data_IF_650485199405
#
_entry.id   IF_650485199405
#
_cell.length_a   1.000
_cell.length_b   1.000
_cell.length_c   1.000
_cell.angle_alpha   90.00
_cell.angle_beta   90.00
_cell.angle_gamma   90.00
#
_symmetry.space_group_name_H-M   'P 1'
#
loop_
_entity.id
_entity.type
_entity.pdbx_description
1 polymer ?
#
# COMPACT_ATOMS: atom_id res chain seq x y z
N UNK A 1 -21.51 -8.41 11.33
CA UNK A 1 -21.28 -7.63 12.32
C UNK A 1 -20.91 -5.90 12.12
N UNK A 2 -21.21 -5.23 13.01
CA UNK A 2 -21.20 -3.82 12.44
C UNK A 2 -19.75 -3.24 12.90
N UNK A 3 -18.55 -2.67 12.04
CA UNK A 3 -17.68 -2.20 12.42
C UNK A 3 -17.81 -1.12 13.72
N UNK A 4 -17.59 -1.16 14.62
CA UNK A 4 -17.41 -0.08 15.67
C UNK A 4 -16.68 0.81 15.14
N UNK A 5 -16.77 2.53 15.25
CA UNK A 5 -16.35 3.67 15.48
C UNK A 5 -14.66 3.27 15.84
N UNK A 6 -14.56 2.84 16.70
CA UNK A 6 -13.04 2.70 17.30
C UNK A 6 -11.84 1.66 16.37
N UNK A 7 -12.88 0.89 15.60
CA UNK A 7 -12.22 -0.08 14.68
C UNK A 7 -11.65 0.33 13.80
N UNK A 8 -12.35 1.32 12.98
CA UNK A 8 -12.12 2.56 12.00
C UNK A 8 -11.18 3.05 12.59
N UNK A 9 -11.25 3.75 13.30
CA UNK A 9 -9.78 4.75 13.56
C UNK A 9 -8.65 4.42 13.90
N UNK A 10 -8.67 3.00 14.10
CA UNK A 10 -7.52 2.37 14.28
C UNK A 10 -6.80 1.69 12.96
N UNK A 11 -7.73 1.27 11.92
CA UNK A 11 -7.52 0.73 10.95
C UNK A 11 -6.85 2.40 9.88
N UNK A 12 -7.65 3.39 10.37
CA UNK A 12 -7.46 4.40 9.46
C UNK A 12 -5.63 4.59 10.27
N UNK A 13 -5.09 4.49 11.57
CA UNK A 13 -4.16 4.83 12.04
C UNK A 13 -2.74 4.20 11.14
N UNK A 14 -3.27 2.28 11.56
CA UNK A 14 -2.74 1.40 11.19
C UNK A 14 -1.99 1.61 9.37
N UNK A 15 -3.15 1.85 8.49
CA UNK A 15 -3.13 2.50 6.81
C UNK A 15 -2.20 3.45 7.12
N UNK A 16 -2.12 4.74 8.06
CA UNK A 16 -1.23 5.67 7.67
C UNK A 16 0.20 5.39 7.99
N UNK A 17 0.25 4.64 8.65
CA UNK A 17 1.58 3.82 9.66
C UNK A 17 2.45 2.90 8.18
N UNK A 18 1.36 2.27 7.40
CA UNK A 18 1.61 1.54 6.31
C UNK A 18 2.59 1.89 4.81
N UNK A 19 1.69 3.07 4.44
CA UNK A 19 1.83 3.97 3.64
C UNK A 19 2.86 4.58 3.78
N UNK A 20 2.81 5.08 5.00
CA UNK A 20 4.19 6.19 5.23
C UNK A 20 5.82 5.40 5.39
N UNK A 21 5.93 4.01 5.92
CA UNK A 21 6.88 3.01 5.43
C UNK A 21 6.68 2.12 4.02
N UNK A 22 5.98 2.40 3.63
CA UNK A 22 6.26 2.02 2.27
C UNK A 22 6.61 3.10 1.45
N UNK A 23 6.19 4.50 1.87
CA UNK A 23 7.06 5.58 0.89
C UNK A 23 8.51 5.77 1.25
N UNK A 24 9.18 5.42 2.25
CA UNK A 24 10.06 5.61 2.56
C UNK A 24 10.98 4.36 2.36
N UNK A 25 10.64 2.99 1.94
CA UNK A 25 10.79 1.87 1.31
C UNK A 25 10.19 1.09 0.40
N UNK A 26 10.23 1.09 -0.34
CA UNK A 26 8.83 0.52 -1.92
C UNK A 26 9.74 -0.92 -0.97
N UNK A 27 10.82 -1.25 -0.96
CA UNK A 27 10.82 -2.80 -0.68
C UNK A 27 10.58 -3.93 0.31
N UNK A 28 9.15 -2.81 1.23
CA UNK A 28 9.16 -3.60 2.64
C UNK A 28 7.59 -4.08 1.80
N UNK A 29 7.23 -3.55 0.78
CA UNK A 29 6.11 -4.00 0.39
C UNK A 29 6.41 -6.15 0.78
N UNK A 30 7.46 -6.58 0.46
CA UNK A 30 7.57 -7.69 0.33
C UNK A 30 7.11 -8.25 1.77
N UNK A 31 7.97 -7.36 2.88
CA UNK A 31 7.38 -7.74 4.55
C UNK A 31 5.92 -7.60 4.75
N UNK A 32 5.41 -6.61 4.44
CA UNK A 32 3.64 -6.99 4.37
C UNK A 32 3.02 -7.33 3.84
N UNK A 33 3.58 -8.31 2.60
CA UNK A 33 2.89 -9.21 1.73
C UNK A 33 3.17 -10.74 2.72
N UNK A 34 4.03 -10.91 3.65
CA UNK A 34 4.39 -11.90 4.21
C UNK A 34 3.70 -11.64 5.86
N UNK A 35 3.32 -10.42 6.38
CA UNK A 35 2.49 -10.49 7.54
C UNK A 35 1.11 -10.96 7.46
N UNK A 36 0.53 -10.73 5.95
CA UNK A 36 -0.68 -10.73 5.82
C UNK A 36 -1.31 -12.16 5.76
N UNK A 37 -0.09 -13.54 5.61
CA UNK A 37 -0.11 -14.96 6.14
C UNK A 37 -0.33 -15.35 7.09
N UNK A 38 0.01 -15.05 8.16
CA UNK A 38 -0.04 -14.99 9.90
C UNK A 38 -1.24 -15.10 9.94
N UNK A 39 -1.79 -15.89 10.95
CA UNK A 39 -2.84 -16.27 11.06
C UNK A 39 -3.33 -15.29 12.46
N UNK A 40 -2.80 -14.26 13.03
CA UNK A 40 -2.92 -13.63 14.39
C UNK A 40 -2.96 -11.96 13.84
N UNK A 41 -3.04 -11.80 12.73
CA UNK A 41 -2.87 -10.67 11.90
C UNK A 41 -4.65 -10.04 12.69
N UNK A 42 -4.90 -8.76 13.39
CA UNK A 42 -5.99 -8.12 13.65
C UNK A 42 -6.87 -7.89 11.99
N UNK A 43 -8.26 -8.17 11.80
CA UNK A 43 -8.62 -6.98 10.55
C UNK A 43 -8.46 -6.04 10.06
N UNK A 44 -8.43 -5.15 11.31
CA UNK A 44 -8.17 -3.63 10.47
C UNK A 44 -6.64 -3.43 10.13
N UNK A 45 -5.23 -4.15 10.75
CA UNK A 45 -4.49 -4.62 10.05
C UNK A 45 -4.07 -4.71 8.86
N UNK A 46 -4.34 -6.33 8.82
CA UNK A 46 -5.07 -6.78 7.64
C UNK A 46 -5.43 -5.87 6.46
N UNK A 47 -6.55 -5.28 6.79
CA UNK A 47 -7.03 -4.54 5.95
C UNK A 47 -6.43 -3.18 5.14
N UNK A 48 -5.79 -2.55 6.47
CA UNK A 48 -4.94 -1.35 6.26
C UNK A 48 -3.94 -1.82 5.40
N UNK A 49 -2.95 -3.27 5.13
CA UNK A 49 -2.19 -3.51 4.52
C UNK A 49 -2.33 -3.95 3.17
N UNK A 50 -3.72 -4.40 2.61
CA UNK A 50 -4.17 -4.91 1.76
C UNK A 50 -4.34 -3.80 0.77
N UNK A 51 -4.94 -2.95 1.36
CA UNK A 51 -5.66 -1.34 0.60
C UNK A 51 -4.38 -0.65 0.49
N UNK A 52 -3.30 -0.38 1.44
CA UNK A 52 -2.39 0.09 1.18
C UNK A 52 -0.94 -0.18 -0.21
N UNK A 53 -1.01 -1.75 -0.33
CA UNK A 53 -0.21 -2.24 -1.29
C UNK A 53 -1.27 -1.95 -2.49
N UNK A 54 -2.35 -1.90 -2.50
CA UNK A 54 -3.30 -1.59 -3.89
C UNK A 54 -3.35 -0.24 -4.38
N UNK A 55 -2.83 0.81 -3.14
CA UNK A 55 -2.83 2.06 -3.48
C UNK A 55 -1.05 2.37 -4.29
N UNK A 56 -0.72 1.74 -3.52
CA UNK A 56 1.29 1.42 -4.33
C UNK A 56 0.90 0.81 -5.64
N UNK A 57 0.83 -0.22 -6.07
CA UNK A 57 0.30 -0.92 -7.53
C UNK A 57 -0.21 0.19 -7.87
N UNK A 58 -1.43 0.78 -8.13
CA UNK A 58 -2.17 1.58 -8.61
C UNK A 58 -0.90 2.79 -9.09
N UNK A 59 -0.50 3.81 -7.96
CA UNK A 59 0.83 4.70 -8.14
C UNK A 59 1.67 4.43 -8.90
N UNK A 60 2.52 3.47 -8.63
CA UNK A 60 3.07 2.54 -9.73
C UNK A 60 3.14 2.28 -11.20
N UNK A 61 1.85 1.50 -11.57
CA UNK A 61 1.38 2.23 -12.74
C UNK A 61 1.28 3.50 -13.40
N UNK A 62 0.40 4.23 -12.61
CA UNK A 62 0.54 5.33 -12.94
C UNK A 62 1.56 6.28 -13.30
N UNK A 63 2.58 6.07 -12.49
CA UNK A 63 4.16 6.28 -12.49
C UNK A 63 4.70 5.84 -13.66
N UNK A 64 4.49 4.39 -14.14
CA UNK A 64 4.97 3.62 -15.26
C UNK A 64 3.81 3.99 -16.66
N UNK A 65 2.95 5.07 -16.54
CA UNK A 65 2.72 5.74 -17.38
C UNK A 65 2.44 7.08 -17.81
N UNK A 66 3.77 7.40 -16.86
CA UNK A 66 3.97 8.89 -17.12
C UNK A 66 5.23 9.06 -17.75
N UNK A 67 5.93 8.27 -17.90
CA UNK A 67 7.26 8.19 -18.40
C UNK A 67 7.00 8.16 -20.23
N UNK A 68 7.27 9.39 -20.89
CA UNK A 68 7.29 9.57 -22.37
C UNK A 68 8.62 8.59 -22.53
N UNK A 69 8.38 7.71 -23.14
CA UNK A 69 10.10 7.48 -24.09
C UNK A 69 10.53 8.65 -24.55
N UNK A 70 11.47 8.93 -24.22
CA UNK A 70 12.29 9.85 -24.87
C UNK A 70 12.09 10.23 -26.12
N UNK A 71 11.94 11.24 -27.24
CA UNK A 71 11.97 11.83 -27.79
C UNK A 71 13.25 11.37 -28.46
N UNK A 72 13.78 10.29 -29.43
CA UNK A 72 14.77 10.81 -29.98
C UNK A 72 14.54 10.65 -31.37
N UNK A 73 14.85 12.44 -31.23
CA UNK A 73 15.38 13.14 -32.68
C UNK A 73 16.18 11.92 -33.49
N UNK A 74 15.48 11.73 -34.71
CA UNK A 74 16.82 12.11 -35.93
C UNK A 74 16.25 11.84 -36.63
N UNK A 75 16.83 12.89 -37.66
CA UNK A 75 16.93 13.72 -38.84
C UNK A 75 16.29 12.95 -40.42
#
# INVERSE_FOLDING_TARGET
MQETPMDNAVYVKLKGIVIQDLLKDPHRAQFHERELKTEDLTPEYRRAVEEALAELRAAQREGRAGVPLADERSS
#
